data_IF_870886526232
#
_entry.id   IF_870886526232
#
_cell.length_a   1.000
_cell.length_b   1.000
_cell.length_c   1.000
_cell.angle_alpha   90.00
_cell.angle_beta   90.00
_cell.angle_gamma   90.00
#
_symmetry.space_group_name_H-M   'P 1'
#
loop_
_entity.id
_entity.type
_entity.pdbx_description
1 polymer ?
#
# COMPACT_ATOMS: atom_id res chain seq x y z
N UNK A 1 -9.92 20.86 12.91
CA UNK A 1 -10.26 19.87 14.22
C UNK A 1 -9.22 19.45 15.16
N UNK A 2 -7.90 18.61 14.54
CA UNK A 2 -6.93 18.27 15.46
C UNK A 2 -6.15 19.31 15.70
N UNK A 3 -5.79 19.11 17.14
CA UNK A 3 -4.68 20.11 17.83
C UNK A 3 -3.32 19.82 16.63
N UNK A 4 -2.60 21.24 17.14
CA UNK A 4 -1.55 21.29 16.17
C UNK A 4 -0.26 20.22 16.18
N UNK A 5 -0.37 20.02 17.61
CA UNK A 5 0.88 19.15 18.04
C UNK A 5 1.09 17.39 17.79
N UNK A 6 -1.08 17.48 17.52
CA UNK A 6 -1.02 16.02 16.87
C UNK A 6 -0.69 15.84 15.11
N UNK A 7 -0.86 17.19 14.42
CA UNK A 7 -0.90 17.29 13.22
C UNK A 7 0.74 17.22 12.87
N UNK A 8 1.67 17.52 13.76
CA UNK A 8 2.56 18.37 13.67
C UNK A 8 3.49 16.51 13.91
N UNK A 9 3.14 15.95 14.36
CA UNK A 9 3.24 14.32 13.98
C UNK A 9 2.66 13.20 13.10
N UNK A 10 1.59 13.89 13.24
CA UNK A 10 0.55 12.86 12.22
C UNK A 10 1.29 12.66 10.49
N UNK A 11 1.21 14.08 9.74
CA UNK A 11 1.27 14.53 8.79
C UNK A 11 2.71 13.75 8.54
N UNK A 12 4.14 14.36 8.72
CA UNK A 12 5.51 14.23 8.98
C UNK A 12 5.41 12.17 8.89
N UNK A 13 4.98 11.61 9.68
CA UNK A 13 5.02 10.54 10.25
C UNK A 13 4.30 9.86 8.47
N UNK A 14 2.64 10.30 7.37
CA UNK A 14 2.64 9.56 6.39
C UNK A 14 3.41 9.62 5.54
N UNK A 15 3.72 11.02 5.58
CA UNK A 15 4.63 11.11 4.09
C UNK A 15 6.12 10.51 4.24
N UNK A 16 6.52 10.67 5.07
CA UNK A 16 7.63 9.26 5.27
C UNK A 16 7.28 7.96 4.84
N UNK A 17 5.94 7.18 5.27
CA UNK A 17 5.40 6.34 5.38
C UNK A 17 5.35 5.73 3.61
N UNK A 18 4.73 7.03 2.85
CA UNK A 18 4.04 6.89 1.37
C UNK A 18 5.48 7.35 0.30
N UNK A 19 6.95 8.33 1.31
CA UNK A 19 8.03 8.10 0.41
C UNK A 19 8.64 7.10 0.64
N UNK A 20 8.63 5.66 2.05
CA UNK A 20 9.26 4.88 2.10
C UNK A 20 8.77 3.48 1.26
N UNK A 21 7.30 3.72 1.12
CA UNK A 21 6.74 2.75 0.20
C UNK A 21 6.63 2.74 -1.12
N UNK A 22 6.41 4.11 -1.59
CA UNK A 22 7.13 4.35 -3.16
C UNK A 22 8.75 4.23 -3.43
N UNK A 23 9.28 4.61 -2.71
CA UNK A 23 10.68 4.12 -2.87
C UNK A 23 10.82 2.46 -3.32
N UNK A 24 9.90 1.78 -2.36
CA UNK A 24 10.20 0.32 -2.28
C UNK A 24 9.69 -0.39 -3.14
N UNK A 25 8.20 0.17 -3.80
CA UNK A 25 7.88 0.18 -5.13
C UNK A 25 8.87 0.03 -6.20
N UNK A 26 9.04 1.43 -6.46
CA UNK A 26 10.25 1.38 -7.98
C UNK A 26 11.43 0.85 -8.03
N UNK A 27 12.02 0.60 -6.34
CA UNK A 27 13.53 -0.03 -5.96
C UNK A 27 12.91 -2.10 -6.16
N UNK A 28 12.18 -2.09 -5.34
CA UNK A 28 12.04 -3.96 -5.72
C UNK A 28 10.34 -4.40 -6.86
N UNK A 29 9.61 -3.72 -7.25
CA UNK A 29 8.80 -3.92 -8.08
C UNK A 29 7.71 -4.55 -7.21
N UNK A 30 7.53 -4.32 -6.05
CA UNK A 30 6.77 -4.90 -5.15
C UNK A 30 5.41 -3.80 -4.99
N UNK A 31 4.39 -4.46 -6.08
CA UNK A 31 2.68 -4.14 -6.69
C UNK A 31 1.88 -3.53 -4.67
N UNK A 32 2.26 -4.76 -4.42
CA UNK A 32 1.10 -5.08 -3.03
C UNK A 32 2.25 -4.46 -1.96
N UNK A 33 3.31 -3.35 -1.47
CA UNK A 33 3.63 -2.92 -0.69
C UNK A 33 3.39 -2.70 0.16
N UNK A 34 3.24 -2.78 1.66
CA UNK A 34 2.14 -2.44 2.29
C UNK A 34 3.14 -1.73 3.68
N UNK A 35 3.46 -0.69 3.96
CA UNK A 35 3.89 -0.58 5.56
C UNK A 35 3.11 -0.92 6.32
N UNK A 36 3.56 -1.27 7.46
CA UNK A 36 3.15 -2.46 8.99
C UNK A 36 2.47 -1.72 9.27
N UNK A 37 2.56 -0.19 9.67
CA UNK A 37 2.07 0.68 10.47
C UNK A 37 1.26 1.92 9.72
N UNK A 38 0.56 2.45 10.34
CA UNK A 38 -0.58 3.45 9.64
C UNK A 38 -0.19 4.90 10.72
N UNK A 39 0.07 6.17 10.08
CA UNK A 39 0.37 7.17 10.78
C UNK A 39 -0.88 8.14 11.66
N UNK A 40 -1.43 7.42 11.83
CA UNK A 40 -2.77 7.40 12.76
C UNK A 40 -2.53 6.74 13.91
N UNK A 41 -2.17 5.68 13.80
CA UNK A 41 -1.73 4.59 15.00
C UNK A 41 -0.38 5.16 15.92
N UNK A 42 0.60 5.39 15.00
CA UNK A 42 1.43 5.96 15.74
C UNK A 42 1.53 7.31 16.07
N UNK A 43 0.52 8.50 15.70
CA UNK A 43 0.82 9.33 16.28
C UNK A 43 -0.05 9.19 17.52
N UNK A 44 -1.12 7.97 17.87
CA UNK A 44 -1.53 8.03 19.08
C UNK A 44 -0.65 7.39 19.83
N UNK A 45 0.50 6.37 19.55
CA UNK A 45 1.24 5.69 20.25
C UNK A 45 2.61 7.12 20.88
N UNK A 46 2.53 7.51 20.20
CA UNK A 46 3.80 8.82 20.61
C UNK A 46 3.20 9.54 21.62
N UNK A 47 1.62 10.06 21.62
CA UNK A 47 1.42 10.89 22.68
C UNK A 47 0.30 10.45 23.65
N UNK A 48 0.52 8.66 23.61
CA UNK A 48 -0.89 8.19 24.45
C UNK A 48 -2.07 8.75 23.82
N UNK A 49 -2.87 7.69 23.77
CA UNK A 49 -4.66 8.33 23.85
C UNK A 49 -4.79 9.14 24.74
N UNK A 50 -4.27 9.22 25.99
CA UNK A 50 -4.91 10.05 26.94
C UNK A 50 -4.26 11.71 26.64
N UNK A 51 -2.95 11.55 26.03
CA UNK A 51 -2.24 12.85 25.36
C UNK A 51 -3.03 13.48 23.99
N UNK A 52 -4.15 13.00 23.64
CA UNK A 52 -4.93 13.69 22.66
C UNK A 52 -6.55 13.80 22.68
N UNK A 53 -6.89 15.00 22.63
CA UNK A 53 -8.18 15.41 23.21
C UNK A 53 -9.19 14.30 22.31
N UNK A 54 -10.47 14.52 22.59
CA UNK A 54 -11.12 13.52 22.07
C UNK A 54 -11.41 14.04 20.66
N UNK A 55 -11.51 15.26 20.15
CA UNK A 55 -11.59 15.93 19.11
C UNK A 55 -11.13 15.77 18.16
N UNK A 56 -9.55 16.03 18.51
CA UNK A 56 -8.40 15.45 17.73
C UNK A 56 -7.84 14.22 17.36
N UNK A 57 -8.82 12.91 18.34
CA UNK A 57 -8.85 11.43 17.72
C UNK A 57 -10.01 11.12 16.88
N UNK A 58 -11.21 11.95 17.09
CA UNK A 58 -12.60 11.88 15.64
C UNK A 58 -11.94 12.83 14.58
N UNK A 59 -10.77 13.42 14.26
CA UNK A 59 -10.23 14.26 13.23
C UNK A 59 -9.05 13.04 12.80
N UNK A 60 -8.29 12.34 14.03
CA UNK A 60 -7.48 11.06 13.21
C UNK A 60 -8.30 10.23 12.45
N UNK A 61 -9.60 9.47 12.95
CA UNK A 61 -10.51 8.68 12.56
C UNK A 61 -11.10 9.11 11.01
N UNK A 62 -11.39 10.47 10.97
CA UNK A 62 -11.49 11.01 9.26
C UNK A 62 -10.26 10.88 8.66
N UNK A 63 -9.26 10.88 9.16
CA UNK A 63 -8.38 10.98 8.29
C UNK A 63 -7.79 9.60 7.75
N UNK A 64 -8.49 8.31 8.23
CA UNK A 64 -8.59 7.41 7.81
C UNK A 64 -8.63 7.36 6.46
N UNK A 65 -9.69 7.23 6.13
CA UNK A 65 -10.69 7.83 4.49
C UNK A 65 -9.64 7.49 3.25
N UNK A 66 -8.31 9.02 4.23
CA UNK A 66 -7.69 9.28 2.47
C UNK A 66 -6.40 8.51 2.93
N UNK A 67 -5.91 8.43 4.31
CA UNK A 67 -4.62 8.07 4.87
C UNK A 67 -4.30 6.86 5.22
N UNK A 68 -5.21 5.54 5.48
CA UNK A 68 -4.96 4.75 6.04
C UNK A 68 -4.51 3.90 4.82
N UNK A 69 -4.49 3.70 3.65
CA UNK A 69 -4.66 2.48 2.82
C UNK A 69 -3.22 3.01 2.19
N UNK A 70 -2.33 2.21 1.78
CA UNK A 70 -1.02 2.79 1.53
C UNK A 70 -1.12 2.04 0.10
N UNK A 71 -1.96 1.05 -0.74
CA UNK A 71 -2.14 0.61 -1.75
C UNK A 71 -3.09 2.13 -2.36
N UNK A 72 -3.71 2.85 -1.93
CA UNK A 72 -4.01 3.86 -2.00
C UNK A 72 -3.26 5.03 -2.24
N UNK A 73 -2.07 5.39 -1.99
CA UNK A 73 -0.98 6.25 -2.38
C UNK A 73 -1.07 6.21 -3.78
N UNK A 74 -1.28 7.60 -4.03
CA UNK A 74 -1.34 8.22 -5.75
C UNK A 74 0.83 8.42 -5.49
N UNK A 75 1.46 8.51 -5.06
CA UNK A 75 2.70 8.53 -5.11
C UNK A 75 3.51 7.26 -5.98
N UNK A 76 3.34 6.67 -5.57
CA UNK A 76 3.81 5.26 -6.73
C UNK A 76 3.57 5.44 -7.93
N UNK A 77 2.31 5.78 -8.23
CA UNK A 77 1.54 5.64 -9.68
C UNK A 77 1.91 6.91 -10.34
N UNK A 78 2.50 8.09 -9.65
CA UNK A 78 2.66 9.14 -10.19
C UNK A 78 4.04 8.90 -10.45
N UNK A 79 5.04 8.03 -9.28
CA UNK A 79 6.66 8.34 -9.49
C UNK A 79 6.65 7.53 -11.13
N UNK A 80 5.99 6.36 -11.14
CA UNK A 80 5.68 5.21 -12.42
C UNK A 80 5.34 6.39 -13.66
N UNK A 81 4.32 7.74 -13.68
CA UNK A 81 3.89 8.36 -14.76
C UNK A 81 4.82 9.02 -15.15
N UNK A 82 5.42 9.85 -14.04
CA UNK A 82 7.22 10.34 -14.56
C UNK A 82 8.49 10.02 -14.90
N UNK A 83 8.63 8.72 -14.61
CA UNK A 83 9.60 7.90 -15.70
C UNK A 83 8.92 7.50 -16.85
N UNK A 84 7.42 7.04 -17.19
CA UNK A 84 7.10 6.89 -18.19
C UNK A 84 6.62 8.50 -19.44
N UNK A 85 6.93 9.49 -18.53
CA UNK A 85 7.17 10.68 -18.94
C UNK A 85 8.28 10.76 -19.51
N UNK A 86 9.59 10.39 -19.43
CA UNK A 86 10.88 10.66 -19.89
C UNK A 86 11.57 9.82 -20.87
N UNK A 87 10.58 7.75 -20.73
CA UNK A 87 10.64 7.35 -21.46
C UNK A 87 9.63 7.81 -23.13
N UNK A 88 8.95 8.15 -23.11
CA UNK A 88 7.83 8.91 -23.82
C UNK A 88 8.22 9.97 -24.36
N UNK A 89 9.23 10.48 -24.19
CA UNK A 89 10.13 12.10 -24.03
C UNK A 89 8.68 13.41 -24.12
N UNK A 90 7.88 12.81 -23.41
CA UNK A 90 6.47 13.74 -23.17
C UNK A 90 7.02 14.81 -22.25
N UNK A 91 6.06 16.16 -22.53
CA UNK A 91 6.31 17.02 -21.16
C UNK A 91 5.80 16.36 -19.76
N UNK A 92 6.92 16.43 -18.70
CA UNK A 92 6.51 16.25 -17.57
C UNK A 92 4.94 16.95 -17.37
N UNK A 93 4.85 17.79 -17.31
CA UNK A 93 3.68 18.65 -17.17
C UNK A 93 2.30 17.76 -17.51
N UNK A 94 2.54 17.77 -19.02
CA UNK A 94 1.13 17.07 -19.41
C UNK A 94 0.94 15.99 -18.84
N UNK A 95 1.63 14.85 -18.60
CA UNK A 95 1.77 13.63 -17.91
C UNK A 95 0.45 13.63 -16.73
N UNK A 96 1.24 14.87 -15.60
CA UNK A 96 0.96 15.22 -14.46
C UNK A 96 -0.54 15.94 -14.72
N UNK A 97 -0.93 16.46 -15.54
CA UNK A 97 -2.38 17.30 -15.90
C UNK A 97 -3.16 15.87 -16.12
N UNK A 98 -2.67 14.98 -16.92
CA UNK A 98 -3.67 13.95 -17.46
C UNK A 98 -3.65 12.85 -16.51
N UNK A 99 -2.71 12.71 -15.47
CA UNK A 99 -3.23 12.07 -14.19
C UNK A 99 -3.67 12.51 -12.73
N UNK A 100 -3.98 13.37 -13.51
CA UNK A 100 -4.76 14.69 -12.19
C UNK A 100 -6.22 15.07 -12.96
N UNK A 101 -6.66 14.93 -13.59
CA UNK A 101 -8.13 14.77 -14.83
C UNK A 101 -8.25 13.24 -14.50
N UNK A 102 -7.94 12.25 -14.45
CA UNK A 102 -8.10 10.72 -14.55
C UNK A 102 -8.19 10.21 -13.16
N UNK A 103 -7.84 11.48 -11.83
CA UNK A 103 -7.78 11.02 -10.66
C UNK A 103 -9.76 11.86 -10.53
N UNK A 104 -9.45 13.35 -10.54
CA UNK A 104 -10.50 13.89 -10.82
C UNK A 104 -11.61 12.64 -11.44
N UNK A 105 -11.72 12.48 -12.67
CA UNK A 105 -12.89 11.34 -13.17
C UNK A 105 -12.91 10.50 -12.47
N UNK A 106 -11.78 9.95 -11.93
CA UNK A 106 -12.55 8.77 -11.20
C UNK A 106 -13.16 8.92 -10.12
N UNK A 107 -12.85 9.74 -8.95
CA UNK A 107 -13.68 10.09 -7.93
C UNK A 107 -15.28 10.64 -8.16
N UNK A 108 -15.06 11.28 -9.57
CA UNK A 108 -16.46 11.41 -9.87
C UNK A 108 -17.42 10.52 -10.21
N UNK A 109 -17.14 9.84 -10.69
CA UNK A 109 -17.63 8.87 -11.36
C UNK A 109 -17.86 7.61 -10.06
N UNK A 110 -16.73 7.75 -9.50
CA UNK A 110 -16.79 6.18 -8.58
C UNK A 110 -17.61 6.16 -7.41
N UNK A 111 -17.59 7.48 -6.94
CA UNK A 111 -18.49 7.95 -5.49
C UNK A 111 -19.69 7.89 -5.45
N UNK A 112 -20.41 8.67 -6.41
CA UNK A 112 -22.18 9.14 -7.16
C UNK A 112 -22.19 7.20 -7.30
N UNK A 113 -21.53 6.99 -8.70
CA UNK A 113 -22.29 5.49 -8.22
C UNK A 113 -22.09 4.34 -7.54
N UNK A 114 -20.77 4.78 -6.97
CA UNK A 114 -20.81 3.16 -5.43
C UNK A 114 -22.14 4.00 -4.58
N UNK A 115 -22.52 5.20 -4.23
CA UNK A 115 -23.23 5.88 -3.02
C UNK A 115 -24.95 5.74 -3.60
N UNK A 116 -24.69 5.29 -5.11
CA UNK A 116 -26.35 5.00 -5.70
C UNK A 116 -26.41 3.31 -5.85
N UNK A 117 -25.38 2.77 -5.60
CA UNK A 117 -25.48 1.18 -5.67
C UNK A 117 -25.86 0.91 -4.40
N UNK A 118 -25.21 1.55 -3.49
CA UNK A 118 -25.26 1.57 -2.24
C UNK A 118 -26.95 1.67 -1.39
N UNK A 119 -27.25 2.70 -2.49
CA UNK A 119 -28.92 2.99 -1.84
C UNK A 119 -29.79 1.97 -2.50
N UNK A 120 -29.21 1.25 -3.85
CA UNK A 120 -30.22 0.30 -4.28
C UNK A 120 -30.05 -1.05 -4.13
N UNK A 121 -28.89 -1.36 -3.34
CA UNK A 121 -28.72 -3.05 -3.06
C UNK A 121 -28.32 -3.17 -1.71
N UNK A 122 -28.21 -1.83 -1.00
CA UNK A 122 -27.39 -2.10 0.25
C UNK A 122 -25.99 -1.92 0.32
N UNK A 123 -25.30 -1.17 0.86
CA UNK A 123 -23.53 -1.14 1.12
C UNK A 123 -22.99 -2.55 1.84
N UNK A 124 -23.79 -2.70 2.38
CA UNK A 124 -23.48 -4.37 3.34
C UNK A 124 -23.45 -5.46 2.63
N UNK A 125 -24.43 -5.59 1.75
CA UNK A 125 -24.56 -6.72 0.61
C UNK A 125 -23.26 -6.36 -0.35
N UNK A 126 -22.76 -5.81 -0.20
CA UNK A 126 -21.54 -5.94 -1.43
C UNK A 126 -20.76 -7.11 -0.97
N UNK A 127 -20.64 -7.24 -0.25
CA UNK A 127 -19.80 -8.31 0.63
C UNK A 127 -18.35 -7.94 0.51
N UNK A 128 -18.17 -6.89 0.61
CA UNK A 128 -16.35 -6.47 0.63
C UNK A 128 -15.73 -6.08 1.56
N UNK A 129 -15.00 -6.15 2.55
CA UNK A 129 -13.81 -5.72 3.45
C UNK A 129 -14.46 -4.30 3.63
N UNK A 130 -14.40 -3.42 2.92
CA UNK A 130 -14.24 -1.88 3.11
C UNK A 130 -15.74 -1.72 3.36
N UNK A 131 -16.91 -2.20 2.78
CA UNK A 131 -18.48 -1.70 3.30
C UNK A 131 -18.90 -2.53 4.31
N UNK A 132 -18.38 -3.73 5.27
CA UNK A 132 -18.29 -4.43 5.97
C UNK A 132 -18.23 -4.07 7.16
N UNK A 133 -16.99 -4.38 7.05
CA UNK A 133 -16.21 -4.17 8.25
C UNK A 133 -15.08 -2.54 8.29
N UNK A 134 -14.41 -2.94 7.70
CA UNK A 134 -13.56 -1.99 7.02
C UNK A 134 -13.49 -0.57 7.66
N UNK A 135 -15.08 0.18 6.99
CA UNK A 135 -15.91 1.28 7.11
C UNK A 135 -15.59 2.04 8.37
N UNK A 136 -16.00 0.97 9.31
CA UNK A 136 -16.51 1.06 11.06
C UNK A 136 -15.03 1.17 11.99
N UNK A 137 -14.13 0.30 11.27
CA UNK A 137 -12.88 0.17 12.39
C UNK A 137 -11.99 1.03 12.70
N UNK A 138 -11.92 2.15 11.66
CA UNK A 138 -11.25 3.33 12.27
C UNK A 138 -12.13 3.91 13.46
N UNK A 139 -13.39 4.13 13.28
CA UNK A 139 -14.09 4.79 14.43
C UNK A 139 -14.20 3.70 15.40
N UNK A 140 -14.56 2.59 15.49
CA UNK A 140 -14.49 1.51 16.61
C UNK A 140 -13.10 1.32 17.30
N UNK A 141 -12.02 1.83 16.58
CA UNK A 141 -10.61 1.69 17.11
C UNK A 141 -10.53 2.91 17.52
N UNK A 142 -10.83 4.54 17.89
CA UNK A 142 -10.91 5.37 18.22
C UNK A 142 -11.61 5.58 19.39
N UNK A 143 -12.92 5.23 19.30
CA UNK A 143 -13.87 4.55 20.24
C UNK A 143 -13.06 4.22 21.68
N UNK A 144 -12.67 2.59 21.32
CA UNK A 144 -11.70 2.24 22.43
C UNK A 144 -10.41 2.69 22.78
N UNK A 145 -10.12 3.31 22.13
CA UNK A 145 -9.21 3.81 22.65
C UNK A 145 -9.41 4.98 23.71
N UNK A 146 -10.30 5.90 23.53
CA UNK A 146 -11.06 6.81 24.62
C UNK A 146 -11.58 6.15 25.36
N UNK A 147 -11.94 4.79 25.62
CA UNK A 147 -13.09 3.82 26.57
C UNK A 147 -11.92 3.77 27.62
N UNK A 148 -10.72 3.26 26.49
CA UNK A 148 -9.44 2.42 27.46
C UNK A 148 -7.76 3.37 27.32
N UNK A 149 -7.97 4.29 28.04
CA UNK A 149 -6.86 5.39 27.77
C UNK A 149 -5.56 4.74 28.07
N UNK A 150 -4.78 5.00 27.30
CA UNK A 150 -3.31 4.63 27.53
C UNK A 150 -2.07 5.62 27.05
N UNK A 151 -1.57 5.54 28.18
CA UNK A 151 -0.03 6.17 28.46
C UNK A 151 1.02 6.47 27.03
N UNK A 152 2.01 7.30 27.11
CA UNK A 152 3.32 6.76 25.79
C UNK A 152 3.88 5.73 26.08
N UNK A 153 3.32 5.06 25.14
CA UNK A 153 4.68 2.97 24.83
C UNK A 153 5.59 3.19 24.31
N UNK A 154 6.45 3.82 25.79
CA UNK A 154 7.86 3.38 25.55
C UNK A 154 7.95 2.14 24.88
N UNK A 155 7.86 1.13 25.22
CA UNK A 155 8.00 0.05 24.38
C UNK A 155 8.36 -0.16 23.02
N UNK A 156 6.90 0.18 22.23
CA UNK A 156 6.64 0.48 21.00
C UNK A 156 7.89 1.42 20.66
N UNK A 157 8.12 2.42 21.47
CA UNK A 157 8.86 3.23 20.65
C UNK A 157 10.13 3.06 20.93
N UNK A 158 10.74 2.42 22.14
CA UNK A 158 12.00 1.49 21.95
C UNK A 158 12.41 0.65 20.38
N UNK A 159 11.31 0.25 20.60
CA UNK A 159 11.22 -1.42 19.31
C UNK A 159 11.50 -0.62 17.75
N UNK A 160 10.99 0.58 17.88
CA UNK A 160 11.40 1.35 16.76
C UNK A 160 12.24 1.64 16.24
N UNK A 161 12.83 2.61 17.50
CA UNK A 161 14.24 2.87 17.59
C UNK A 161 15.01 1.96 17.63
N UNK A 162 15.16 0.83 17.95
CA UNK A 162 15.89 -0.30 17.55
C UNK A 162 16.02 -0.92 16.14
N UNK A 163 14.30 -1.43 15.29
CA UNK A 163 14.19 -1.21 14.33
C UNK A 163 15.02 -0.70 13.25
N UNK A 164 14.82 1.29 13.61
CA UNK A 164 15.75 2.05 13.10
C UNK A 164 16.79 2.00 12.79
N UNK A 165 17.66 1.47 14.24
CA UNK A 165 19.05 1.39 13.94
C UNK A 165 19.31 0.67 13.23
N UNK A 166 18.54 -1.08 13.18
CA UNK A 166 19.33 -1.83 12.41
C UNK A 166 18.91 -1.71 11.14
N UNK A 167 17.84 -1.11 11.22
CA UNK A 167 17.74 -0.59 9.37
C UNK A 167 18.99 0.18 8.78
N UNK A 168 18.94 1.55 9.49
CA UNK A 168 20.19 2.37 9.06
C UNK A 168 21.43 1.71 9.04
N UNK A 169 21.92 0.46 10.19
CA UNK A 169 23.28 0.17 9.94
C UNK A 169 23.44 -0.96 9.00
N UNK A 170 21.89 -1.64 8.33
CA UNK A 170 22.32 -2.66 6.93
C UNK A 170 21.90 -1.11 6.12
N UNK A 171 21.33 -0.32 5.94
CA UNK A 171 22.03 0.91 5.18
C UNK A 171 23.23 1.07 4.62
N UNK A 172 24.13 1.95 5.68
CA UNK A 172 25.55 1.97 5.77
C UNK A 172 26.16 0.80 4.94
N UNK A 173 26.17 -0.57 6.21
CA UNK A 173 26.86 -1.47 5.71
C UNK A 173 27.03 -1.76 4.09
N UNK A 174 25.35 -1.78 3.77
CA UNK A 174 25.32 -2.16 2.04
C UNK A 174 26.03 -0.73 1.18
N UNK A 175 25.92 0.39 1.92
CA UNK A 175 26.62 1.80 0.97
C UNK A 175 28.04 1.75 1.22
N UNK A 176 28.85 0.88 2.27
CA UNK A 176 30.30 0.58 2.42
C UNK A 176 30.47 -0.79 1.72
N UNK A 177 29.83 -1.73 1.98
CA UNK A 177 30.83 -2.56 1.33
C UNK A 177 29.57 -3.87 0.33
N UNK A 178 30.56 -3.42 -1.02
CA UNK A 178 29.69 -3.75 -2.31
C UNK A 178 29.54 -5.87 -2.32
N UNK A 179 29.96 -6.07 -1.19
CA UNK A 179 29.91 -7.57 -1.13
C UNK A 179 28.75 -7.80 -0.54
N UNK A 180 27.82 -6.82 0.48
CA UNK A 180 27.05 -7.09 1.65
C UNK A 180 25.53 -7.52 1.29
N UNK A 181 25.24 -9.13 1.32
CA UNK A 181 24.15 -9.42 0.45
C UNK A 181 22.74 -8.97 1.26
N UNK A 182 22.56 -8.44 2.20
CA UNK A 182 21.19 -8.36 3.01
C UNK A 182 20.60 -7.00 2.41
N UNK A 183 19.85 -7.33 2.18
CA UNK A 183 19.06 -6.18 1.79
C UNK A 183 17.66 -5.27 2.55
N UNK A 184 18.45 -3.99 3.00
CA UNK A 184 16.78 -3.97 4.39
C UNK A 184 15.20 -3.64 3.89
N UNK A 185 15.18 -3.91 2.79
CA UNK A 185 13.64 -3.31 2.35
C UNK A 185 12.94 -4.65 2.85
N UNK A 186 13.51 -5.56 3.30
CA UNK A 186 13.02 -7.11 3.79
C UNK A 186 12.39 -6.86 5.36
N UNK A 187 13.38 -6.16 5.80
CA UNK A 187 12.93 -5.79 7.22
C UNK A 187 11.57 -4.95 7.48
N UNK A 188 11.44 -3.95 6.03
CA UNK A 188 11.08 -2.87 6.40
C UNK A 188 9.09 -3.64 6.27
N UNK A 189 9.23 -4.46 5.54
CA UNK A 189 7.70 -5.20 4.64
C UNK A 189 7.80 -6.33 5.18
N UNK A 190 8.25 -7.02 5.91
CA UNK A 190 8.06 -8.52 6.40
C UNK A 190 7.03 -8.95 7.30
N UNK A 191 6.37 -8.05 7.82
CA UNK A 191 5.45 -8.21 8.83
C UNK A 191 4.29 -7.52 8.12
N UNK A 192 4.40 -7.24 7.11
CA UNK A 192 3.01 -6.82 6.13
C UNK A 192 2.18 -7.91 5.51
N UNK A 193 0.93 -7.49 5.57
CA UNK A 193 0.18 -8.96 5.28
C UNK A 193 0.05 -9.62 4.02
N UNK A 194 0.16 -8.55 3.34
CA UNK A 194 0.28 -9.30 1.58
C UNK A 194 2.13 -9.79 1.58
N UNK A 195 2.97 -8.87 2.37
CA UNK A 195 3.92 -9.68 1.84
C UNK A 195 4.28 -11.58 2.61
N UNK A 196 3.66 -11.35 3.29
CA UNK A 196 3.02 -12.76 4.33
C UNK A 196 2.91 -13.83 3.49
N UNK A 197 1.77 -13.12 2.67
CA UNK A 197 0.41 -14.16 1.73
C UNK A 197 1.33 -14.23 0.31
N UNK A 198 2.43 -13.11 0.23
CA UNK A 198 3.09 -13.46 -1.36
C UNK A 198 5.09 -13.87 -1.11
N UNK A 199 4.78 -14.50 0.55
CA UNK A 199 6.50 -14.70 0.47
C UNK A 199 7.09 -16.02 -0.30
N UNK A 200 5.95 -17.19 -0.67
CA UNK A 200 6.15 -18.27 -1.50
C UNK A 200 6.17 -18.00 -2.93
N UNK A 201 5.34 -16.79 -3.31
CA UNK A 201 6.17 -16.40 -4.55
C UNK A 201 6.86 -15.77 -4.94
N UNK A 202 7.16 -15.27 -4.05
CA UNK A 202 8.53 -14.23 -4.39
C UNK A 202 9.79 -15.32 -4.11
N UNK A 203 9.67 -15.91 -3.08
CA UNK A 203 10.62 -17.15 -3.17
C UNK A 203 11.21 -18.09 -4.74
N UNK A 204 9.53 -18.23 -4.96
CA UNK A 204 9.95 -19.31 -6.16
C UNK A 204 9.94 -18.35 -7.52
N UNK A 205 9.67 -16.91 -7.45
CA UNK A 205 10.20 -16.15 -8.48
C UNK A 205 11.62 -15.79 -8.42
N UNK A 206 12.29 -15.65 -7.07
CA UNK A 206 13.74 -15.76 -6.88
C UNK A 206 14.77 -17.30 -7.23
N UNK A 207 13.54 -18.20 -6.90
CA UNK A 207 14.56 -19.29 -7.51
C UNK A 207 14.34 -19.45 -9.15
N UNK A 208 13.71 -19.38 -9.06
CA UNK A 208 13.36 -19.16 -11.02
C UNK A 208 14.60 -18.59 -11.89
N UNK A 209 14.57 -17.56 -11.14
CA UNK A 209 15.69 -16.14 -11.28
C UNK A 209 17.32 -16.77 -11.23
N UNK A 210 17.00 -17.41 -9.91
CA UNK A 210 18.40 -17.91 -9.65
C UNK A 210 18.53 -19.21 -10.59
N UNK A 211 17.93 -20.16 -10.98
CA UNK A 211 18.23 -21.19 -11.76
C UNK A 211 18.57 -20.86 -13.06
N UNK A 212 17.87 -19.43 -13.66
CA UNK A 212 18.21 -18.89 -14.90
C UNK A 212 19.26 -18.74 -14.96
N UNK A 213 19.63 -18.15 -13.95
CA UNK A 213 20.82 -16.68 -14.11
C UNK A 213 21.96 -18.21 -14.10
N UNK A 214 21.63 -18.82 -13.61
CA UNK A 214 22.69 -19.98 -12.70
C UNK A 214 23.32 -21.07 -14.38
N UNK A 215 22.06 -21.02 -14.81
CA UNK A 215 22.42 -22.25 -15.99
C UNK A 215 22.75 -21.36 -17.11
N UNK A 216 21.91 -20.63 -17.68
CA UNK A 216 22.66 -19.88 -18.39
C UNK A 216 22.59 -18.41 -18.69
N UNK A 217 22.96 -18.03 -17.50
CA UNK A 217 23.87 -16.29 -17.75
C UNK A 217 22.50 -15.15 -17.78
N UNK A 218 23.16 -14.22 -18.66
CA UNK A 218 22.32 -12.95 -18.51
C UNK A 218 21.74 -13.56 -19.79
N UNK A 219 21.94 -13.92 -20.69
CA UNK A 219 21.37 -13.78 -22.24
C UNK A 219 20.13 -14.85 -21.72
N UNK A 220 20.48 -15.99 -21.51
CA UNK A 220 18.98 -16.83 -20.76
C UNK A 220 17.80 -15.74 -20.42
N UNK A 221 18.26 -14.78 -19.18
CA UNK A 221 17.47 -14.54 -18.45
C UNK A 221 17.07 -13.55 -19.15
N UNK A 222 17.71 -12.64 -20.20
CA UNK A 222 16.60 -12.10 -21.38
C UNK A 222 15.46 -12.43 -22.20
N UNK A 223 16.47 -13.62 -22.38
CA UNK A 223 15.35 -14.24 -23.23
C UNK A 223 14.20 -14.97 -22.74
N UNK A 224 14.16 -15.28 -21.46
CA UNK A 224 12.75 -15.60 -20.02
C UNK A 224 12.46 -14.46 -19.93
N UNK A 225 12.68 -13.32 -20.15
CA UNK A 225 12.29 -12.02 -19.65
C UNK A 225 10.50 -12.25 -20.23
N UNK A 226 10.19 -12.04 -21.66
CA UNK A 226 9.24 -12.69 -22.18
C UNK A 226 8.06 -13.13 -21.88
N UNK A 227 8.64 -14.74 -21.42
CA UNK A 227 7.42 -15.54 -20.69
C UNK A 227 7.15 -15.08 -19.30
N UNK A 228 7.53 -14.64 -18.16
CA UNK A 228 7.54 -14.13 -17.09
C UNK A 228 6.30 -12.75 -17.14
N UNK A 229 6.86 -11.92 -18.02
CA UNK A 229 5.69 -10.87 -18.24
C UNK A 229 4.47 -11.04 -18.98
N UNK A 230 5.06 -12.39 -20.24
CA UNK A 230 3.31 -12.75 -20.45
C UNK A 230 2.60 -13.81 -19.20
N UNK A 231 3.12 -14.47 -18.57
CA UNK A 231 2.38 -14.67 -17.07
C UNK A 231 1.57 -13.90 -16.60
N UNK A 232 2.48 -12.59 -16.12
CA UNK A 232 1.55 -11.39 -16.08
C UNK A 232 0.39 -11.05 -16.76
N UNK A 233 0.66 -10.96 -17.53
CA UNK A 233 -0.18 -10.23 -18.67
C UNK A 233 -1.38 -11.39 -18.82
N UNK A 234 -1.38 -12.70 -19.13
CA UNK A 234 -2.06 -13.41 -18.77
C UNK A 234 -2.85 -13.51 -17.59
N UNK A 235 -2.34 -13.62 -16.49
CA UNK A 235 -2.79 -13.56 -15.27
C UNK A 235 -4.12 -12.05 -15.39
N UNK A 236 -3.61 -10.61 -15.57
CA UNK A 236 -4.89 -10.14 -16.06
C UNK A 236 -5.67 -10.12 -17.25
N UNK A 237 -5.10 -10.85 -18.42
CA UNK A 237 -6.13 -11.18 -19.36
C UNK A 237 -7.19 -11.81 -18.74
N UNK A 238 -7.26 -13.15 -17.92
CA UNK A 238 -8.21 -13.95 -17.51
C UNK A 238 -9.02 -13.16 -16.22
N UNK A 239 -8.75 -12.62 -15.49
CA UNK A 239 -9.07 -11.45 -14.69
C UNK A 239 -10.28 -10.83 -15.39
N UNK A 240 -9.28 -10.17 -16.52
CA UNK A 240 -10.44 -9.28 -17.59
C UNK A 240 -11.52 -9.70 -17.83
N UNK A 241 -11.20 -11.13 -18.70
CA UNK A 241 -11.89 -11.97 -19.50
C UNK A 241 -13.16 -11.95 -18.56
N UNK A 242 -12.70 -12.71 -17.02
CA UNK A 242 -13.80 -13.30 -16.14
C UNK A 242 -14.95 -12.43 -15.66
N UNK A 243 -14.25 -11.32 -15.69
CA UNK A 243 -14.89 -9.93 -14.76
C UNK A 243 -15.75 -9.89 -16.26
N UNK A 244 -15.66 -9.79 -17.58
CA UNK A 244 -16.39 -9.42 -19.17
C UNK A 244 -17.34 -10.60 -19.10
N UNK A 245 -17.48 -11.90 -18.77
CA UNK A 245 -18.05 -13.06 -18.63
C UNK A 245 -19.38 -12.63 -16.97
N UNK A 246 -18.82 -12.26 -16.07
CA UNK A 246 -19.56 -11.86 -15.12
C UNK A 246 -20.84 -10.89 -15.18
N UNK A 247 -19.88 -9.75 -15.98
CA UNK A 247 -21.21 -8.53 -15.99
C UNK A 247 -22.08 -8.66 -17.44
N UNK A 248 -21.86 -10.00 -18.24
CA UNK A 248 -22.74 -10.11 -19.33
C UNK A 248 -23.61 -11.07 -18.97
N UNK A 249 -23.28 -12.33 -17.80
CA UNK A 249 -24.02 -13.53 -17.66
C UNK A 249 -24.78 -13.80 -16.61
N UNK A 250 -23.52 -13.20 -15.55
CA UNK A 250 -24.19 -13.43 -13.94
C UNK A 250 -24.16 -11.50 -13.53
N UNK A 251 -24.76 -10.86 -13.94
CA UNK A 251 -25.21 -9.02 -13.35
C UNK A 251 -25.60 -9.65 -11.72
N UNK A 252 -25.00 -8.83 -10.97
CA UNK A 252 -25.68 -9.27 -9.89
C UNK A 252 -24.81 -10.41 -8.40
N UNK A 253 -24.24 -11.03 -9.35
CA UNK A 253 -24.09 -12.33 -9.21
C UNK A 253 -22.90 -13.06 -9.56
N UNK A 254 -21.64 -12.05 -9.62
CA UNK A 254 -20.61 -12.28 -9.91
C UNK A 254 -19.35 -12.94 -9.28
N UNK A 255 -18.71 -13.50 -9.63
CA UNK A 255 -18.16 -14.71 -9.15
C UNK A 255 -16.53 -14.15 -8.04
N UNK A 256 -15.94 -14.56 -7.21
CA UNK A 256 -14.95 -13.82 -6.27
C UNK A 256 -13.46 -14.19 -7.26
N UNK A 257 -13.24 -13.27 -8.71
CA UNK A 257 -12.09 -13.74 -9.38
C UNK A 257 -11.04 -13.30 -8.71
N UNK A 258 -11.02 -12.21 -7.81
CA UNK A 258 -9.44 -11.71 -7.27
C UNK A 258 -9.58 -10.79 -5.54
N UNK A 259 -9.18 -11.83 -4.62
CA UNK A 259 -9.07 -11.46 -3.13
C UNK A 259 -8.51 -11.96 -2.35
N UNK A 260 -7.09 -11.91 -2.34
CA UNK A 260 -6.39 -12.27 -0.89
C UNK A 260 -7.29 -11.53 0.29
N UNK A 261 -8.05 -11.93 1.10
CA UNK A 261 -8.66 -11.24 2.28
C UNK A 261 -8.23 -9.98 2.31
#
# INVERSE_FOLDING_TARGET
GMAWKVVAVFLPTAFIIYLGTSRIVAEAGLAFARGPMLAQTFTAFVFGSSGISAQSMTGLALSHGGFCEIKNSFMPALAHGAKLSDALRAHRRSVGWAVGLAVVVAVMVAVPWTIYLGYRHGAYNFETWIFTHGGKLPFENVVQKMRNPFEVDWGRLGFLGIGGAIYSAFNVLRARFVWWPLHPIGLTLASSWPIKMSAFSLFLGWLCKWIIVRLGGIQLYRRARPFFLGLILGYFTGVAVSNGIDFLWFQGQGHWLYGLY
#
